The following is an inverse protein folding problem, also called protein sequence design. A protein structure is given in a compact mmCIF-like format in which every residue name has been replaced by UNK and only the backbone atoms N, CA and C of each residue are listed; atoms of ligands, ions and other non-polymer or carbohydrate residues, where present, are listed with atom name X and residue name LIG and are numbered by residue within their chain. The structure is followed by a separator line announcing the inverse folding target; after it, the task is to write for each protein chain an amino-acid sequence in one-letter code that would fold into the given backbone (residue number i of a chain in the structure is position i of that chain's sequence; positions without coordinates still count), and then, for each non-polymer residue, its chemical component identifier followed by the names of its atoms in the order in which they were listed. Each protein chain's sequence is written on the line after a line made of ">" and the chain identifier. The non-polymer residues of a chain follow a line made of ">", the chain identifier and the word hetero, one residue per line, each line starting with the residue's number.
data_IF_817323414847
#
_entry.id   IF_817323414847
#
_cell.length_a   1.000
_cell.length_b   1.000
_cell.length_c   1.000
_cell.angle_alpha   90.00
_cell.angle_beta   90.00
_cell.angle_gamma   90.00
#
_symmetry.space_group_name_H-M   'P 1'
#
loop_
_entity.id
_entity.type
_entity.pdbx_description
1 polymer ?
#
# COMPACT_ATOMS: atom_id res chain seq x y z
N UNK A 1 15.71 4.84 10.27
CA UNK A 1 15.05 5.56 9.86
C UNK A 1 14.16 4.29 8.98
N UNK A 2 13.34 3.63 9.19
CA UNK A 2 13.38 3.03 8.08
C UNK A 2 12.98 3.09 6.85
N UNK A 3 12.76 2.63 5.95
CA UNK A 3 12.13 3.43 4.41
C UNK A 3 11.40 2.53 4.12
N UNK A 4 9.78 2.49 3.64
CA UNK A 4 9.18 2.28 3.12
C UNK A 4 9.45 1.69 1.87
N UNK A 5 10.00 1.96 1.40
CA UNK A 5 10.72 1.37 -0.07
C UNK A 5 11.22 0.21 0.02
N UNK A 6 12.13 -0.09 1.48
CA UNK A 6 12.39 -1.80 2.22
C UNK A 6 11.84 -2.23 2.63
N UNK A 7 10.51 -2.03 3.35
CA UNK A 7 9.46 -2.45 3.58
C UNK A 7 8.49 -3.22 2.23
N UNK A 8 8.52 -2.64 2.06
CA UNK A 8 7.24 -2.76 0.63
C UNK A 8 7.47 -2.68 -0.55
N UNK A 9 9.25 -2.58 -0.56
CA UNK A 9 9.32 -2.84 -1.99
C UNK A 9 8.98 -2.74 -3.22
N UNK A 10 8.57 -3.84 -3.27
CA UNK A 10 7.93 -3.71 -5.42
C UNK A 10 6.39 -3.38 -4.97
N UNK A 11 5.52 -3.78 -3.90
CA UNK A 11 4.66 -2.64 -3.50
C UNK A 11 4.44 -1.57 -3.49
N UNK A 12 5.57 -1.00 -2.61
CA UNK A 12 5.59 0.61 -3.03
C UNK A 12 6.02 1.16 -4.38
N UNK A 13 6.94 0.58 -5.23
CA UNK A 13 6.89 0.70 -6.83
C UNK A 13 5.42 0.73 -7.22
N UNK A 14 5.22 -0.09 -7.25
CA UNK A 14 3.68 -0.47 -8.10
C UNK A 14 2.97 0.35 -7.63
N UNK A 15 2.61 1.11 -6.23
CA UNK A 15 1.34 2.06 -5.90
C UNK A 15 2.26 3.61 -6.66
N UNK A 16 3.54 3.96 -6.35
CA UNK A 16 4.31 5.07 -7.19
C UNK A 16 3.78 4.98 -8.85
N UNK A 17 4.18 3.84 -9.24
CA UNK A 17 3.94 3.57 -10.65
C UNK A 17 2.31 3.46 -11.51
N UNK A 18 1.54 3.00 -10.72
CA UNK A 18 0.11 3.59 -10.67
C UNK A 18 -0.47 4.33 -10.61
N UNK A 19 -0.21 5.87 -9.64
CA UNK A 19 -0.50 6.25 -9.83
C UNK A 19 -2.11 6.46 -8.74
N UNK A 20 -2.63 5.59 -7.96
CA UNK A 20 -3.33 5.52 -7.69
C UNK A 20 -4.07 6.25 -6.86
N UNK A 21 -3.22 7.07 -6.10
CA UNK A 21 -2.89 8.01 -4.97
C UNK A 21 -2.76 9.28 -5.97
N UNK A 22 -3.35 10.56 -5.56
CA UNK A 22 -2.79 11.96 -5.82
C UNK A 22 -1.83 12.65 -5.38
N UNK A 23 -1.67 11.95 -4.20
CA UNK A 23 -0.01 12.21 -3.33
C UNK A 23 0.34 10.60 -3.04
N UNK A 24 1.62 11.18 -3.68
CA UNK A 24 3.06 9.80 -3.23
C UNK A 24 3.37 9.66 -2.19
N UNK A 25 2.89 10.56 -1.16
CA UNK A 25 2.94 10.62 0.20
C UNK A 25 1.26 9.98 1.32
N UNK A 26 0.94 10.18 0.46
CA UNK A 26 -0.12 9.23 1.09
C UNK A 26 -0.19 8.18 1.38
N UNK A 27 0.47 7.08 0.90
CA UNK A 27 0.53 5.72 1.01
C UNK A 27 1.75 5.66 1.99
N UNK A 28 2.48 6.59 1.95
CA UNK A 28 3.48 6.59 3.61
C UNK A 28 2.88 6.72 4.70
N UNK A 29 1.76 7.58 4.83
CA UNK A 29 1.31 8.30 5.99
C UNK A 29 -0.02 7.33 6.08
N UNK A 30 -0.10 6.04 5.55
CA UNK A 30 -1.23 5.39 5.30
C UNK A 30 -0.61 4.18 6.45
N UNK A 31 -1.12 3.71 7.79
CA UNK A 31 -1.01 2.93 8.74
C UNK A 31 -1.15 0.92 7.96
N UNK A 32 -0.68 0.36 8.03
CA UNK A 32 -0.60 -1.16 7.75
C UNK A 32 -1.57 -1.71 8.52
N UNK A 33 -2.57 -2.66 8.48
CA UNK A 33 -3.58 -2.99 9.52
C UNK A 33 -3.00 -4.13 9.67
N UNK A 34 -2.06 -4.88 8.98
CA UNK A 34 -1.61 -6.07 8.64
C UNK A 34 0.14 -6.38 8.86
N UNK A 35 0.52 -6.90 9.34
CA UNK A 35 2.26 -6.94 9.31
C UNK A 35 3.00 -6.97 8.08
N UNK A 36 3.83 -6.35 7.54
CA UNK A 36 4.31 -6.22 5.85
C UNK A 36 4.17 -7.07 5.34
N UNK A 37 4.88 -8.53 5.55
CA UNK A 37 5.07 -9.55 5.19
C UNK A 37 3.76 -10.43 5.27
N UNK A 38 2.57 -10.20 5.33
CA UNK A 38 1.21 -10.84 5.46
C UNK A 38 0.90 -9.90 4.10
N UNK A 39 1.14 -8.65 4.44
CA UNK A 39 0.75 -8.14 3.03
C UNK A 39 1.16 -8.38 1.65
N UNK A 40 2.45 -8.09 1.96
CA UNK A 40 3.60 -8.66 0.94
C UNK A 40 3.48 -10.19 0.29
N UNK A 41 2.65 -11.38 1.15
CA UNK A 41 2.33 -12.14 0.78
C UNK A 41 1.26 -12.53 -0.05
N UNK A 42 0.32 -11.97 0.19
CA UNK A 42 -1.12 -11.37 0.00
C UNK A 42 -0.79 -11.14 -1.61
N UNK A 43 -0.54 -9.49 -1.85
CA UNK A 43 -0.27 -8.44 -2.52
C UNK A 43 0.53 -10.06 -3.79
N UNK A 44 2.10 -10.97 -3.51
CA UNK A 44 2.47 -11.54 -4.74
C UNK A 44 1.10 -12.24 -4.95
N UNK A 45 0.41 -12.85 -4.27
CA UNK A 45 -0.59 -13.72 -4.80
C UNK A 45 -1.56 -13.00 -5.59
N UNK A 46 -2.12 -11.56 -5.44
CA UNK A 46 -3.30 -11.24 -5.93
C UNK A 46 -2.32 -10.87 -7.09
N UNK A 47 -1.33 -10.15 -6.95
CA UNK A 47 -0.61 -9.47 -8.69
C UNK A 47 -0.43 -10.81 -9.79
N UNK A 48 -1.11 -11.57 -9.03
CA UNK A 48 -0.92 -12.64 -10.36
C UNK A 48 -2.65 -12.54 -10.87
N UNK A 49 -3.39 -12.27 -10.21
CA UNK A 49 -4.87 -12.48 -10.43
C UNK A 49 -4.89 -11.12 -12.12
N UNK A 50 -5.62 -11.55 -12.91
CA UNK A 50 -6.39 -10.62 -13.87
C UNK A 50 -7.52 -10.23 -13.27
N UNK A 51 -7.25 -8.88 -13.32
CA UNK A 51 -8.15 -7.66 -13.11
C UNK A 51 -7.51 -7.26 -11.37
N UNK A 52 -6.64 -7.46 -11.01
CA UNK A 52 -5.97 -7.28 -9.61
C UNK A 52 -6.24 -5.48 -9.66
N UNK A 53 -6.42 -5.24 -8.83
CA UNK A 53 -6.72 -3.70 -8.23
C UNK A 53 -6.15 -3.34 -7.40
N UNK A 54 -4.79 -2.45 -7.51
CA UNK A 54 -3.92 -1.96 -6.51
C UNK A 54 -4.66 -1.16 -5.71
N UNK A 55 -5.32 0.22 -5.70
CA UNK A 55 -5.90 0.67 -4.86
C UNK A 55 -6.75 -0.22 -3.85
N UNK A 56 -7.29 -0.78 -4.65
CA UNK A 56 -8.74 -1.35 -3.34
C UNK A 56 -7.78 -2.25 -2.44
N UNK A 57 -6.70 -3.29 -2.89
CA UNK A 57 -5.80 -3.95 -1.82
C UNK A 57 -5.30 -3.16 -1.43
N UNK A 58 -4.81 -1.92 -1.43
CA UNK A 58 -4.36 -0.83 -0.57
C UNK A 58 -5.25 -0.33 0.57
N UNK A 59 -5.97 0.30 0.02
CA UNK A 59 -7.66 -0.05 1.30
C UNK A 59 -8.22 -0.61 2.10
N UNK A 60 -8.02 -2.18 1.01
CA UNK A 60 -8.40 -3.22 2.50
C UNK A 60 -6.86 -3.43 3.52
N UNK A 61 -6.20 -3.44 3.68
CA UNK A 61 -4.77 -3.85 4.17
C UNK A 61 -4.06 -2.42 4.63
N UNK A 62 -4.14 -1.20 4.56
CA UNK A 62 -3.82 0.15 4.80
C UNK A 62 -5.02 0.93 5.63
N UNK A 63 -5.12 1.19 6.85
CA UNK A 63 -5.62 2.53 6.93
C UNK A 63 -5.68 3.56 6.51
N UNK A 64 -6.46 4.54 6.13
CA UNK A 64 -6.25 6.17 5.52
C UNK A 64 -5.43 6.75 6.68
N UNK A 65 -4.48 8.11 7.12
CA UNK A 65 -4.47 8.15 8.24
C UNK A 65 -5.94 9.66 8.93
N UNK A 66 -6.46 9.05 10.10
CA UNK A 66 -7.49 10.09 10.47
C UNK A 66 -6.89 11.18 10.26
N UNK A 67 -7.04 11.96 9.20
CA UNK A 67 -6.95 13.14 9.51
C UNK A 67 -8.32 13.92 10.62
N UNK A 68 -6.87 13.71 11.80
CA UNK A 68 -7.53 14.77 12.63
C UNK A 68 -8.46 16.22 12.22
N UNK A 69 -9.49 16.32 11.92
CA UNK A 69 -10.17 17.14 11.76
C UNK A 69 -11.17 17.38 13.08
N UNK A 70 -10.32 18.11 13.71
CA UNK A 70 -10.74 18.84 15.12
C UNK A 70 -10.85 20.40 15.10
#
# INVERSE_FOLDING_TARGET
>A
MQSYDTIFGELFLAVQTSGIFEDSKTFVDMKPRFAAEVILEQFNSKSNEAGFDLKSFVLEHFEMPEQSST
#
